data_IF_648671706210
#
_entry.id   IF_648671706210
#
_cell.length_a   1.000
_cell.length_b   1.000
_cell.length_c   1.000
_cell.angle_alpha   90.00
_cell.angle_beta   90.00
_cell.angle_gamma   90.00
#
_symmetry.space_group_name_H-M   'P 1'
#
loop_
_entity.id
_entity.type
_entity.pdbx_description
1 polymer ?
#
# COMPACT_ATOMS: atom_id res chain seq x y z
N UNK A 1 7.39 4.55 -7.56
CA UNK A 1 6.60 2.93 -7.21
C UNK A 1 5.52 3.16 -5.99
N UNK A 2 6.00 4.03 -4.43
CA UNK A 2 5.55 3.56 -3.42
C UNK A 2 4.50 4.77 -3.65
N UNK A 3 4.53 6.16 -4.17
CA UNK A 3 2.87 6.48 -4.84
C UNK A 3 1.57 6.27 -5.17
N UNK A 4 1.84 5.37 -6.11
CA UNK A 4 1.26 5.04 -7.02
C UNK A 4 0.67 3.05 -6.31
N UNK A 5 1.44 2.59 -5.49
CA UNK A 5 0.93 1.58 -4.28
C UNK A 5 -0.30 2.35 -2.89
N UNK A 6 0.20 3.62 -2.55
CA UNK A 6 -0.72 4.58 -1.63
C UNK A 6 -2.11 4.43 -2.46
N UNK A 7 -1.91 5.17 -3.44
CA UNK A 7 -3.14 5.30 -4.45
C UNK A 7 -4.16 4.11 -4.66
N UNK A 8 -3.45 3.09 -5.40
CA UNK A 8 -4.52 1.84 -5.45
C UNK A 8 -4.65 1.13 -4.35
N UNK A 9 -4.22 1.32 -3.11
CA UNK A 9 -5.10 1.22 -1.81
C UNK A 9 -6.41 1.73 -0.81
N UNK A 10 -6.35 3.02 -1.54
CA UNK A 10 -7.11 4.12 -1.36
C UNK A 10 -8.61 3.10 -2.44
N UNK A 11 -8.17 3.43 -3.45
CA UNK A 11 -9.10 2.94 -4.20
C UNK A 11 -9.68 1.50 -4.19
N UNK A 12 -9.03 0.58 -4.02
CA UNK A 12 -8.96 -1.04 -3.47
C UNK A 12 -9.90 -0.74 -2.14
N UNK A 13 -9.58 0.45 -1.70
CA UNK A 13 -10.22 0.42 0.22
C UNK A 13 -11.85 0.83 -0.85
N UNK A 14 -11.96 2.14 -1.64
CA UNK A 14 -13.53 2.45 -1.64
C UNK A 14 -14.48 1.04 -2.64
N UNK A 15 -13.61 0.18 -3.91
CA UNK A 15 -14.41 -0.42 -4.41
C UNK A 15 -15.10 -1.63 -3.57
N UNK A 16 -13.87 -1.91 -2.60
CA UNK A 16 -14.97 -2.98 -1.96
C UNK A 16 -16.07 -2.58 -0.44
N UNK A 17 -15.50 -1.47 -0.35
CA UNK A 17 -16.58 -0.90 0.71
C UNK A 17 -17.73 -1.08 -0.28
N UNK A 18 -18.16 -0.40 -1.14
CA UNK A 18 -19.04 -0.31 -2.29
C UNK A 18 -19.72 -1.09 -3.18
N UNK A 19 -19.00 -2.41 -3.04
CA UNK A 19 -19.21 -3.51 -3.30
C UNK A 19 -18.88 -3.82 -5.62
N UNK A 20 -18.79 -2.75 -5.75
CA UNK A 20 -18.27 -2.60 -7.09
C UNK A 20 -17.30 -1.49 -7.60
N UNK A 21 -16.31 -1.92 -8.41
CA UNK A 21 -14.53 -0.96 -8.72
C UNK A 21 -16.01 -0.03 -10.03
N UNK A 22 -15.82 1.29 -10.40
CA UNK A 22 -16.21 1.92 -11.18
C UNK A 22 -14.76 1.57 -12.60
N UNK A 23 -15.38 2.02 -13.66
CA UNK A 23 -14.40 1.34 -14.50
C UNK A 23 -12.84 2.78 -14.67
N UNK A 24 -13.48 3.87 -14.87
CA UNK A 24 -11.95 4.70 -14.29
C UNK A 24 -11.22 4.21 -13.28
N UNK A 25 -12.00 3.80 -12.67
CA UNK A 25 -11.01 3.38 -10.56
C UNK A 25 -10.40 1.97 -11.14
N UNK A 26 -11.49 1.03 -11.61
CA UNK A 26 -10.29 -0.05 -12.28
C UNK A 26 -9.46 -0.23 -13.16
N UNK A 27 -9.41 0.95 -13.91
CA UNK A 27 -8.32 1.40 -14.87
C UNK A 27 -6.76 1.70 -14.17
N UNK A 28 -7.42 2.52 -13.72
CA UNK A 28 -6.16 3.67 -12.15
C UNK A 28 -5.48 2.83 -11.31
N UNK A 29 -6.51 1.89 -10.74
CA UNK A 29 -5.92 0.59 -9.53
C UNK A 29 -5.01 -0.52 -10.32
N UNK A 30 -5.81 -0.84 -12.25
CA UNK A 30 -4.83 -2.07 -11.96
C UNK A 30 -3.32 -1.22 -12.71
N UNK A 31 -3.45 -0.06 -13.55
CA UNK A 31 -2.04 0.99 -13.67
C UNK A 31 -1.22 0.99 -12.71
N UNK A 32 -2.01 1.57 -11.83
CA UNK A 32 -1.01 1.27 -10.67
C UNK A 32 -0.44 0.08 -9.25
N UNK A 33 -1.26 -1.09 -9.65
CA UNK A 33 -1.02 -1.95 -9.03
C UNK A 33 0.09 -2.90 -10.06
N UNK A 34 0.05 -2.78 -10.97
CA UNK A 34 0.94 -3.38 -11.87
C UNK A 34 2.27 -3.00 -12.09
N UNK A 35 2.50 -1.18 -11.90
CA UNK A 35 3.35 -0.69 -12.18
C UNK A 35 4.51 -1.15 -11.29
N UNK A 36 4.87 -1.67 -10.61
CA UNK A 36 5.68 -1.75 -9.71
C UNK A 36 6.05 -3.49 -10.04
N UNK A 37 5.42 -4.19 -10.49
CA UNK A 37 5.75 -5.48 -11.34
C UNK A 37 6.08 -5.06 -12.59
N UNK A 38 5.78 -4.62 -13.85
CA UNK A 38 6.15 -4.08 -14.60
C UNK A 38 7.39 -3.19 -14.35
N UNK A 39 7.55 -2.49 -13.64
CA UNK A 39 8.74 -1.85 -13.97
C UNK A 39 9.85 -3.12 -13.55
N UNK A 40 9.94 -4.12 -12.66
CA UNK A 40 11.02 -4.64 -12.06
C UNK A 40 10.66 -5.79 -13.16
N UNK A 41 10.15 -6.24 -14.11
CA UNK A 41 9.70 -6.94 -15.11
C UNK A 41 10.79 -6.64 -16.25
N UNK A 42 10.51 -5.56 -16.27
CA UNK A 42 11.61 -4.62 -17.67
C UNK A 42 12.85 -4.19 -17.06
N UNK A 43 13.12 -4.40 -16.17
CA UNK A 43 14.60 -3.91 -15.44
C UNK A 43 15.34 -5.30 -15.64
N UNK A 44 16.78 -4.91 -16.91
CA UNK A 44 17.60 -5.82 -17.63
C UNK A 44 18.68 -6.73 -16.78
N UNK A 45 18.99 -7.73 -16.89
CA UNK A 45 19.56 -8.92 -16.28
C UNK A 45 21.02 -8.44 -15.47
N UNK A 46 21.30 -7.41 -15.32
CA UNK A 46 22.75 -6.69 -15.15
C UNK A 46 22.07 -5.68 -14.31
N UNK A 47 21.39 -5.26 -13.98
CA UNK A 47 21.04 -3.79 -13.14
C UNK A 47 21.06 -3.00 -14.45
N UNK A 48 20.12 -2.61 -15.35
CA UNK A 48 20.14 -1.64 -15.85
C UNK A 48 20.36 -0.19 -16.49
N UNK A 49 20.43 -0.14 -17.10
CA UNK A 49 21.53 1.66 -17.40
C UNK A 49 20.91 2.46 -16.50
N UNK A 50 22.14 3.79 -16.35
CA UNK A 50 21.98 4.27 -15.35
C UNK A 50 20.68 5.47 -15.04
N UNK A 51 20.43 5.35 -14.07
CA UNK A 51 18.92 5.97 -13.69
C UNK A 51 17.39 5.26 -13.50
N UNK A 52 17.44 3.82 -13.49
CA UNK A 52 16.25 2.60 -13.19
C UNK A 52 16.52 2.70 -12.00
N UNK A 53 15.73 2.68 -10.78
CA UNK A 53 15.14 2.72 -9.61
C UNK A 53 15.45 1.21 -9.24
N UNK A 54 15.20 0.30 -10.29
CA UNK A 54 15.09 -1.22 -9.35
C UNK A 54 16.64 -1.42 -9.46
N UNK A 55 17.47 -1.35 -10.30
CA UNK A 55 19.01 -1.27 -10.57
C UNK A 55 19.46 -0.54 -9.33
N UNK A 56 19.40 0.77 -9.15
CA UNK A 56 19.59 1.44 -8.04
C UNK A 56 19.20 0.83 -6.57
N UNK A 57 18.14 0.04 -6.60
CA UNK A 57 17.81 -0.75 -5.42
C UNK A 57 18.74 -1.82 -5.44
N UNK A 58 18.82 -2.91 -5.99
CA UNK A 58 19.29 -3.78 -6.43
C UNK A 58 21.03 -3.42 -6.16
N UNK A 59 21.72 -2.31 -6.68
CA UNK A 59 23.06 -1.84 -5.87
C UNK A 59 22.97 -1.95 -4.57
N UNK A 60 22.00 -1.17 -3.97
CA UNK A 60 21.75 -0.75 -2.92
C UNK A 60 22.10 -1.87 -2.10
N UNK A 61 21.07 -3.21 -2.27
CA UNK A 61 20.42 -4.25 -1.50
C UNK A 61 21.83 -5.01 -1.51
N UNK A 62 22.28 -4.87 -2.58
CA UNK A 62 23.80 -6.10 -2.77
C UNK A 62 25.11 -5.37 -2.36
N UNK A 63 25.03 -3.97 -1.83
CA UNK A 63 26.58 -3.39 -1.36
C UNK A 63 26.29 -3.30 0.27
N UNK A 64 25.04 -3.26 0.50
CA UNK A 64 24.76 -3.68 2.39
C UNK A 64 24.67 -5.10 2.19
N UNK A 65 24.46 -5.86 1.11
CA UNK A 65 24.95 -7.62 1.90
C UNK A 65 26.32 -7.57 1.38
N UNK A 66 26.66 -7.29 0.81
CA UNK A 66 28.18 -7.08 1.32
C UNK A 66 29.15 -7.06 2.45
N UNK A 67 28.64 -6.49 2.98
CA UNK A 67 28.98 -5.61 4.39
C UNK A 67 28.33 -6.44 5.50
N UNK A 68 27.43 -6.90 5.09
CA UNK A 68 26.51 -7.52 6.54
C UNK A 68 27.06 -8.96 5.96
N UNK A 69 27.79 -10.12 4.84
CA UNK A 69 28.08 -11.47 5.01
C UNK A 69 26.83 -11.76 4.23
N UNK A 70 25.68 -11.60 3.75
CA UNK A 70 24.52 -12.08 3.46
C UNK A 70 24.23 -12.35 1.82
N UNK A 71 23.81 -12.85 1.71
CA UNK A 71 22.98 -13.36 0.70
C UNK A 71 22.63 -12.45 -0.95
N UNK A 72 23.62 -12.07 -1.92
CA UNK A 72 22.90 -11.14 -2.78
C UNK A 72 21.65 -11.44 -3.46
N UNK A 73 20.47 -10.26 -3.76
CA UNK A 73 19.47 -10.58 -4.16
C UNK A 73 19.70 -10.43 -5.83
N UNK A 74 19.21 -11.33 -7.27
CA UNK A 74 19.62 -11.04 -8.07
C UNK A 74 18.54 -10.68 -8.86
N UNK A 75 18.26 -10.04 -9.92
CA UNK A 75 17.19 -9.67 -10.46
C UNK A 75 16.13 -10.47 -10.68
N UNK A 76 16.54 -12.24 -10.86
CA UNK A 76 15.67 -13.26 -11.05
C UNK A 76 14.57 -13.16 -10.04
N UNK A 77 15.83 -13.34 -8.87
CA UNK A 77 14.90 -13.54 -7.75
C UNK A 77 14.04 -12.54 -7.45
N UNK A 78 14.15 -11.48 -7.33
CA UNK A 78 13.10 -10.10 -7.53
C UNK A 78 12.16 -10.15 -8.11
N UNK A 79 12.03 -10.47 -9.77
CA UNK A 79 10.72 -10.66 -10.93
C UNK A 79 9.86 -11.87 -9.94
N UNK A 80 10.81 -13.03 -9.44
CA UNK A 80 9.80 -13.88 -8.82
C UNK A 80 9.12 -13.91 -7.44
N UNK A 81 9.75 -13.06 -6.76
CA UNK A 81 9.19 -12.79 -5.46
C UNK A 81 8.00 -11.60 -5.60
N UNK A 82 8.31 -10.53 -7.23
CA UNK A 82 7.08 -9.87 -7.26
C UNK A 82 5.60 -10.48 -7.98
N UNK A 83 6.01 -11.59 -8.70
CA UNK A 83 5.00 -12.41 -8.93
C UNK A 83 3.76 -12.34 -8.36
N UNK A 84 4.26 -12.85 -6.91
CA UNK A 84 3.09 -12.64 -5.87
C UNK A 84 1.91 -11.21 -5.60
N UNK A 85 2.50 -10.58 -6.00
CA UNK A 85 1.44 -9.28 -6.42
C UNK A 85 0.68 -9.78 -7.20
N UNK A 86 0.58 -10.68 -8.17
CA UNK A 86 -0.57 -11.32 -9.12
C UNK A 86 -1.79 -12.46 -8.19
N UNK A 87 -1.46 -12.72 -7.32
CA UNK A 87 -2.49 -12.91 -6.06
C UNK A 87 -3.38 -12.37 -5.67
N UNK A 88 -3.51 -11.23 -6.38
CA UNK A 88 -4.44 -10.15 -5.75
C UNK A 88 -5.87 -10.34 -6.92
N UNK A 89 -7.29 -10.73 -6.02
CA UNK A 89 -7.88 -10.96 -6.75
C UNK A 89 -8.56 -9.45 -7.14
N UNK A 90 -8.12 -8.00 -6.42
CA UNK A 90 -8.50 -6.88 -6.74
C UNK A 90 -8.29 -6.83 -8.18
N UNK A 91 -7.17 -7.22 -8.29
CA UNK A 91 -6.35 -6.59 -10.00
C UNK A 91 -6.85 -7.60 -10.52
N UNK A 92 -7.76 -8.96 -10.40
CA UNK A 92 -8.48 -9.42 -11.88
C UNK A 92 -9.67 -8.68 -11.81
N UNK A 93 -10.32 -8.20 -10.68
CA UNK A 93 -11.56 -7.80 -10.26
C UNK A 93 -11.28 -6.46 -11.51
N UNK A 94 -10.49 -5.40 -11.08
CA UNK A 94 -10.08 -4.81 -11.75
C UNK A 94 -9.53 -4.49 -13.15
N UNK A 95 -8.72 -5.62 -13.83
CA UNK A 95 -8.74 -6.49 -14.96
C UNK A 95 -10.14 -6.25 -16.15
N UNK A 96 -11.14 -7.57 -15.39
CA UNK A 96 -12.11 -7.57 -15.79
C UNK A 96 -13.29 -6.06 -16.31
N UNK A 97 -12.88 -5.17 -14.98
CA UNK A 97 -13.72 -4.02 -15.40
C UNK A 97 -13.26 -3.33 -16.75
N UNK A 98 -11.77 -3.18 -16.52
CA UNK A 98 -11.34 -1.95 -17.75
C UNK A 98 -12.06 -3.09 -19.24
N UNK A 99 -11.80 -4.35 -19.29
CA UNK A 99 -12.10 -5.23 -20.18
C UNK A 99 -13.69 -4.97 -20.63
N UNK A 100 -14.72 -5.20 -19.86
CA UNK A 100 -16.04 -5.28 -19.49
C UNK A 100 -16.33 -3.66 -20.41
N UNK A 101 -15.51 -2.55 -19.57
CA UNK A 101 -15.74 -1.19 -20.23
C UNK A 101 -15.39 -1.31 -21.96
N UNK A 102 -14.38 -1.61 -21.79
CA UNK A 102 -14.52 -1.32 -23.24
C UNK A 102 -14.89 -2.45 -24.46
N UNK A 103 -15.36 -3.16 -24.35
CA UNK A 103 -16.33 -4.08 -24.61
C UNK A 103 -18.05 -3.74 -25.01
N UNK A 104 -18.07 -3.66 -23.45
CA UNK A 104 -19.65 -3.13 -23.55
C UNK A 104 -20.17 -1.70 -23.38
N UNK A 105 -19.45 -0.62 -22.63
CA UNK A 105 -19.50 0.36 -22.09
C UNK A 105 -19.73 0.42 -20.66
N UNK A 106 -19.67 -0.78 -20.17
CA UNK A 106 -20.14 -1.23 -18.56
C UNK A 106 -19.36 -0.16 -17.78
N UNK A 107 -20.16 0.61 -16.95
CA UNK A 107 -19.85 1.66 -16.13
C UNK A 107 -18.90 1.21 -14.38
N UNK A 108 -19.54 0.25 -14.46
CA UNK A 108 -18.63 -0.40 -13.01
C UNK A 108 -19.00 -2.03 -12.75
N UNK A 109 -18.40 -2.51 -12.27
CA UNK A 109 -18.37 -4.35 -12.39
C UNK A 109 -18.27 -4.46 -10.53
N UNK A 110 -19.27 -5.86 -10.51
CA UNK A 110 -19.28 -6.37 -9.20
C UNK A 110 -17.85 -6.12 -8.30
N UNK A 111 -17.55 -6.02 -7.29
CA UNK A 111 -16.21 -6.45 -6.64
C UNK A 111 -16.44 -7.90 -5.53
N UNK A 112 -16.39 -9.21 -5.79
CA UNK A 112 -17.24 -9.75 -5.24
C UNK A 112 -16.24 -10.15 -3.85
N UNK A 113 -16.60 -10.55 -2.92
CA UNK A 113 -16.05 -10.53 -1.38
C UNK A 113 -16.57 -12.22 -0.94
N UNK A 114 -15.63 -13.12 -0.18
CA UNK A 114 -16.03 -14.16 0.18
C UNK A 114 -17.25 -13.61 1.74
N UNK A 115 -18.34 -14.16 2.06
CA UNK A 115 -19.11 -13.83 2.63
C UNK A 115 -19.19 -14.97 3.81
N UNK A 116 -18.53 -14.54 5.26
CA UNK A 116 -18.89 -15.64 6.63
C UNK A 116 -19.39 -15.18 6.87
N UNK A 117 -20.74 -15.71 7.65
CA UNK A 117 -21.98 -14.88 7.77
C UNK A 117 -22.23 -13.74 7.48
N UNK A 118 -22.37 -12.55 8.20
CA UNK A 118 -22.74 -11.28 7.85
C UNK A 118 -21.65 -10.56 7.53
N UNK A 119 -20.23 -11.26 7.92
CA UNK A 119 -18.94 -10.69 7.41
C UNK A 119 -18.55 -10.32 5.90
N UNK A 120 -18.28 -9.39 4.95
CA UNK A 120 -17.29 -9.52 3.95
C UNK A 120 -15.95 -9.66 3.81
N UNK A 121 -15.11 -10.28 3.62
CA UNK A 121 -13.55 -10.38 3.22
C UNK A 121 -13.54 -10.50 2.09
N UNK A 122 -12.37 -10.11 1.68
CA UNK A 122 -11.38 -9.91 0.63
C UNK A 122 -9.70 -10.10 0.80
N UNK A 123 -9.13 -10.85 0.64
CA UNK A 123 -7.63 -11.25 0.94
C UNK A 123 -7.11 -10.12 -0.76
N UNK A 124 -5.92 -9.73 -0.38
CA UNK A 124 -5.45 -8.93 -1.38
C UNK A 124 -3.71 -9.35 -1.35
N UNK A 125 -3.39 -9.47 -2.01
CA UNK A 125 -1.44 -9.75 -2.05
C UNK A 125 -1.07 -8.82 -2.80
N UNK A 126 0.05 -8.00 -2.01
CA UNK A 126 0.91 -7.22 -2.68
C UNK A 126 2.38 -7.44 -2.68
N UNK A 127 3.06 -6.54 -3.24
CA UNK A 127 4.69 -6.97 -3.53
C UNK A 127 5.13 -5.11 -3.61
N UNK A 128 6.09 -5.26 -2.67
CA UNK A 128 6.77 -4.00 -2.78
C UNK A 128 8.30 -3.65 -2.38
N UNK A 129 8.78 -2.81 -3.12
CA UNK A 129 10.15 -2.61 -2.50
C UNK A 129 10.41 -1.18 -1.31
N UNK A 130 10.95 -1.85 -0.40
CA UNK A 130 10.96 -0.81 1.24
C UNK A 130 12.39 -0.55 1.05
N UNK A 131 12.44 0.89 1.49
CA UNK A 131 14.16 1.31 1.75
C UNK A 131 15.06 0.24 2.48
N UNK A 132 14.69 -0.64 3.10
CA UNK A 132 15.77 -2.02 3.88
C UNK A 132 15.24 -3.04 2.83
N UNK A 133 14.71 -3.44 1.52
CA UNK A 133 14.61 -4.67 1.21
C UNK A 133 13.46 -5.08 0.08
N UNK A 134 12.87 -6.07 0.18
CA UNK A 134 11.66 -6.55 -0.50
C UNK A 134 10.45 -6.87 0.88
N UNK A 135 9.32 -6.70 0.63
CA UNK A 135 8.07 -6.67 1.04
C UNK A 135 6.79 -7.23 0.66
N UNK A 136 6.82 -8.04 0.77
CA UNK A 136 5.12 -8.63 0.84
C UNK A 136 4.10 -8.27 1.58
N UNK A 137 2.43 -7.94 1.32
CA UNK A 137 1.69 -7.82 2.19
C UNK A 137 0.47 -8.53 1.91
N UNK A 138 -0.27 -9.05 2.84
CA UNK A 138 -1.56 -9.46 2.98
C UNK A 138 -2.94 -8.64 3.61
N UNK A 139 -3.37 -8.08 2.82
CA UNK A 139 -4.53 -7.01 3.00
C UNK A 139 -5.57 -7.76 3.63
N UNK A 140 -6.17 -7.98 4.53
CA UNK A 140 -6.96 -8.67 4.87
C UNK A 140 -8.61 -7.45 5.28
N UNK A 141 -9.33 -7.03 3.54
CA UNK A 141 -10.46 -6.13 3.99
C UNK A 141 -11.56 -6.85 4.46
N UNK A 142 -12.35 -6.52 5.80
CA UNK A 142 -13.52 -6.71 6.20
C UNK A 142 -14.71 -5.75 6.00
N UNK A 143 -15.55 -6.19 6.19
CA UNK A 143 -17.09 -5.14 5.56
C UNK A 143 -18.29 -6.22 6.32
N UNK A 144 -19.52 -5.62 5.68
CA UNK A 144 -20.50 -6.24 6.28
C UNK A 144 -20.86 -5.44 7.83
N UNK A 145 -21.45 -6.47 9.34
CA UNK A 145 -21.88 -5.78 9.84
C UNK A 145 -20.54 -5.23 10.68
N UNK A 146 -19.51 -5.58 10.22
CA UNK A 146 -17.97 -4.80 10.67
C UNK A 146 -18.20 -3.57 9.69
N UNK A 147 -17.74 -2.24 10.44
CA UNK A 147 -17.34 -1.09 9.79
C UNK A 147 -16.56 -1.67 8.94
N UNK A 148 -16.16 -0.59 7.80
CA UNK A 148 -14.88 -1.08 6.78
C UNK A 148 -13.51 -1.23 7.60
N UNK A 149 -12.58 -2.48 7.78
CA UNK A 149 -11.67 -2.80 8.65
C UNK A 149 -10.60 -3.35 7.71
N UNK A 150 -9.23 -2.59 7.56
CA UNK A 150 -8.33 -3.56 6.92
C UNK A 150 -7.57 -4.03 7.91
N UNK A 151 -6.98 -5.03 8.09
CA UNK A 151 -5.94 -6.16 9.06
C UNK A 151 -4.43 -6.10 7.97
N UNK A 152 -3.61 -5.19 7.92
CA UNK A 152 -2.16 -5.47 7.03
C UNK A 152 -1.44 -6.48 7.52
N UNK A 153 -0.95 -7.40 6.93
CA UNK A 153 0.35 -8.46 7.13
C UNK A 153 1.37 -8.01 6.60
N UNK A 154 2.47 -7.96 7.17
CA UNK A 154 3.60 -7.38 6.13
C UNK A 154 4.99 -8.42 6.64
N UNK A 155 5.39 -8.69 5.54
CA UNK A 155 6.72 -9.46 5.78
C UNK A 155 7.89 -9.46 4.82
N UNK A 156 9.14 -9.67 4.97
CA UNK A 156 9.98 -9.14 4.16
C UNK A 156 11.11 -9.49 4.39
N UNK A 157 12.38 -9.39 3.53
CA UNK A 157 13.64 -9.71 3.31
C UNK A 157 14.44 -8.49 3.15
N UNK A 158 15.43 -8.76 4.28
CA UNK A 158 16.48 -7.59 4.38
C UNK A 158 17.65 -8.24 4.27
N UNK A 159 19.01 -7.96 3.99
CA UNK A 159 20.37 -8.14 4.27
C UNK A 159 20.57 -9.55 5.51
N UNK A 160 20.29 -9.19 6.56
CA UNK A 160 20.18 -9.74 8.07
C UNK A 160 18.92 -9.85 8.98
N UNK A 161 18.02 -9.43 8.24
CA UNK A 161 16.95 -9.97 8.92
C UNK A 161 15.48 -9.82 8.09
N UNK A 162 14.86 -10.76 8.85
CA UNK A 162 13.28 -10.70 8.22
C UNK A 162 12.66 -9.49 8.79
N UNK A 163 12.06 -8.72 8.03
CA UNK A 163 11.07 -7.22 8.50
C UNK A 163 9.70 -7.64 8.77
N UNK A 164 8.88 -7.72 9.41
CA UNK A 164 7.76 -7.81 9.69
C UNK A 164 6.91 -6.56 10.16
N UNK A 165 5.61 -6.39 9.86
CA UNK A 165 4.94 -5.53 10.64
C UNK A 165 2.74 -5.87 10.31
N UNK A 166 2.49 -5.63 11.07
CA UNK A 166 0.77 -5.71 11.26
C UNK A 166 0.49 -4.13 11.53
N UNK A 167 -0.68 -4.02 10.70
CA UNK A 167 -1.61 -2.73 10.86
C UNK A 167 -2.79 -3.02 10.74
N UNK A 168 -3.54 -1.92 11.35
CA UNK A 168 -4.93 -2.20 11.46
C UNK A 168 -5.38 -0.68 11.23
N UNK A 169 -6.44 -0.57 9.85
CA UNK A 169 -7.12 0.33 9.62
C UNK A 169 -8.42 0.34 9.86
N UNK A 170 -9.12 1.01 10.63
CA UNK A 170 -10.79 0.88 10.24
C UNK A 170 -11.32 2.56 9.93
N UNK A 171 -12.55 2.43 9.35
CA UNK A 171 -12.62 3.66 8.39
C UNK A 171 -14.06 3.91 9.81
N UNK A 172 -14.68 5.18 9.45
CA UNK A 172 -15.53 5.83 10.37
C UNK A 172 -15.84 4.91 11.53
N UNK A 173 -14.95 5.25 11.99
CA UNK A 173 -14.76 5.11 13.85
C UNK A 173 -15.68 5.89 14.38
N UNK A 174 -16.14 7.29 13.78
CA UNK A 174 -16.97 8.43 14.29
C UNK A 174 -17.94 8.21 13.43
N UNK A 175 -18.63 8.65 13.18
CA UNK A 175 -19.68 9.37 12.17
C UNK A 175 -20.64 10.25 12.88
N UNK A 176 -20.27 11.42 12.41
CA UNK A 176 -21.36 12.46 13.29
C UNK A 176 -21.75 13.79 12.05
N UNK A 177 -22.48 13.49 11.45
CA UNK A 177 -23.30 14.80 10.76
C UNK A 177 -22.64 14.76 9.28
N UNK A 178 -21.29 15.90 9.07
CA UNK A 178 -20.31 15.93 8.04
C UNK A 178 -19.15 15.26 8.03
N UNK A 179 -19.09 15.05 9.53
CA UNK A 179 -17.37 14.32 9.88
C UNK A 179 -17.74 12.99 9.77
N UNK A 180 -16.72 12.15 9.34
CA UNK A 180 -16.20 11.02 9.56
C UNK A 180 -14.81 11.14 10.15
N UNK A 181 -14.35 9.95 10.94
CA UNK A 181 -12.99 9.48 11.79
C UNK A 181 -12.83 8.64 11.76
N UNK A 182 -11.38 8.17 10.93
CA UNK A 182 -10.93 6.94 10.96
C UNK A 182 -9.58 6.92 11.71
N UNK A 183 -9.35 6.00 11.77
CA UNK A 183 -8.13 5.80 12.93
C UNK A 183 -7.29 4.07 12.22
N UNK A 184 -6.02 4.61 12.56
CA UNK A 184 -4.94 3.59 12.21
C UNK A 184 -3.96 3.26 13.25
N UNK A 185 -3.62 2.11 13.33
CA UNK A 185 -2.45 1.18 14.51
C UNK A 185 -1.64 0.65 13.57
N UNK A 186 -0.31 0.84 13.86
CA UNK A 186 0.64 -0.06 12.93
C UNK A 186 1.86 -0.19 14.00
N UNK A 187 2.67 -1.85 13.98
CA UNK A 187 3.82 -1.84 14.93
C UNK A 187 4.45 -2.89 13.68
N UNK A 188 5.75 -2.62 13.84
CA UNK A 188 6.69 -3.36 12.97
C UNK A 188 7.84 -3.80 13.45
N UNK A 189 8.58 -4.66 13.01
CA UNK A 189 10.05 -4.95 13.28
C UNK A 189 10.81 -4.92 12.00
N UNK A 190 11.80 -3.55 11.74
CA UNK A 190 12.43 -3.50 10.49
C UNK A 190 14.07 -2.60 10.73
N UNK A 191 14.98 -3.04 10.01
CA UNK A 191 15.87 -2.60 9.93
C UNK A 191 15.83 -0.79 10.43
N UNK A 192 16.81 -0.08 10.82
CA UNK A 192 16.74 1.04 11.15
C UNK A 192 16.87 1.78 9.70
N UNK A 193 16.22 2.91 8.89
CA UNK A 193 15.95 3.59 7.63
C UNK A 193 16.28 4.71 7.98
N UNK A 194 17.62 5.50 7.16
CA UNK A 194 17.78 6.69 7.63
C UNK A 194 18.74 7.58 8.21
N UNK A 195 19.43 6.68 8.84
CA UNK A 195 20.47 7.04 9.83
C UNK A 195 21.69 7.19 8.61
N UNK A 196 22.52 8.51 9.20
CA UNK A 196 23.24 8.95 8.21
C UNK A 196 24.73 8.62 8.39
N UNK A 197 24.46 7.32 9.39
CA UNK A 197 25.77 6.96 9.30
C UNK A 197 26.15 5.55 9.08
N UNK A 198 26.27 5.95 7.70
CA UNK A 198 27.09 4.39 7.14
C UNK A 198 28.12 3.71 6.91
N UNK A 199 28.75 3.78 8.18
CA UNK A 199 29.91 3.30 9.20
C UNK A 199 29.47 2.22 9.83
N UNK A 200 28.37 2.65 10.54
CA UNK A 200 27.25 1.77 11.33
C UNK A 200 26.21 1.51 10.74
N UNK A 201 26.48 0.79 9.47
CA UNK A 201 24.72 0.42 9.24
C UNK A 201 24.03 -0.83 10.39
N UNK A 202 23.55 -0.22 11.51
CA UNK A 202 22.50 -0.93 12.39
C UNK A 202 21.62 -2.16 11.71
N UNK A 203 22.09 -3.20 11.17
CA UNK A 203 20.90 -3.84 10.78
C UNK A 203 19.73 -4.83 11.21
N UNK A 204 20.15 -4.67 12.94
CA UNK A 204 19.37 -4.75 13.52
C UNK A 204 18.28 -4.54 13.87
N UNK A 205 17.02 -5.16 13.82
CA UNK A 205 16.16 -4.58 13.49
C UNK A 205 15.30 -4.31 14.52
N UNK A 206 14.56 -2.77 14.26
CA UNK A 206 13.83 -2.26 15.62
C UNK A 206 11.90 -2.21 15.64
N UNK A 207 11.74 -2.90 17.11
CA UNK A 207 10.25 -2.44 17.25
C UNK A 207 9.91 -0.95 16.61
N UNK A 208 8.65 -0.78 16.02
CA UNK A 208 7.93 0.44 15.95
C UNK A 208 6.61 0.36 16.02
N UNK A 209 6.35 1.87 15.80
CA UNK A 209 4.76 1.71 16.19
C UNK A 209 4.69 3.14 15.77
N UNK A 210 3.09 3.34 14.95
CA UNK A 210 2.45 4.05 14.64
C UNK A 210 0.58 4.35 15.33
N UNK A 211 0.45 5.67 15.46
CA UNK A 211 -1.20 5.89 15.89
C UNK A 211 -1.18 6.95 14.91
N UNK A 212 -2.56 6.99 14.23
CA UNK A 212 -2.91 7.92 13.98
C UNK A 212 -4.25 7.95 13.27
N UNK A 213 -4.80 8.69 13.04
CA UNK A 213 -6.43 9.10 12.37
C UNK A 213 -6.42 10.28 11.61
N UNK A 214 -7.15 9.94 10.44
CA UNK A 214 -8.02 10.47 9.38
C UNK A 214 -9.37 11.49 9.81
N UNK A 215 -9.50 12.76 9.73
CA UNK A 215 -10.98 13.50 9.82
C UNK A 215 -11.42 14.01 8.53
N UNK A 216 -12.04 13.50 8.18
CA UNK A 216 -13.10 14.40 6.73
C UNK A 216 -14.05 15.32 7.13
N UNK A 217 -14.19 16.06 6.83
CA UNK A 217 -15.54 17.05 6.83
C UNK A 217 -16.32 17.75 5.26
N UNK A 218 -17.44 16.72 4.93
CA UNK A 218 -17.68 17.01 4.14
C UNK A 218 -18.53 18.69 3.65
N UNK A 219 -17.98 19.36 2.88
CA UNK A 219 -18.11 20.68 2.96
C UNK A 219 -19.67 21.24 1.93
N UNK A 220 -20.15 20.46 1.09
CA UNK A 220 -20.87 20.97 0.18
C UNK A 220 -22.26 19.22 0.35
N UNK A 221 -23.46 19.77 0.32
CA UNK A 221 -24.75 18.51 0.61
C UNK A 221 -25.58 18.48 -1.08
N UNK A 222 -25.24 19.50 -2.04
CA UNK A 222 -26.39 19.77 -3.05
C UNK A 222 -25.90 18.74 -4.18
N UNK A 223 -26.92 17.81 -4.84
CA UNK A 223 -27.29 16.66 -5.74
C UNK A 223 -25.81 15.86 -6.24
N UNK A 224 -24.59 16.20 -5.53
CA UNK A 224 -23.71 15.60 -6.56
C UNK A 224 -22.60 14.77 -4.94
N UNK A 225 -21.25 14.76 -5.30
CA UNK A 225 -20.42 14.16 -4.82
C UNK A 225 -20.09 15.55 -4.21
N UNK A 226 -19.34 15.59 -2.19
CA UNK A 226 -19.41 16.59 -1.80
C UNK A 226 -17.75 17.04 -2.21
N UNK A 227 -17.07 18.17 -1.50
CA UNK A 227 -16.44 18.33 -1.48
C UNK A 227 -15.79 18.29 -0.21
N UNK A 228 -14.55 17.65 -0.25
CA UNK A 228 -14.00 17.45 1.18
C UNK A 228 -13.09 17.46 1.96
N UNK A 229 -12.63 18.38 3.19
CA UNK A 229 -11.38 18.65 3.99
C UNK A 229 -10.94 17.48 4.49
N UNK A 230 -9.84 17.51 4.58
CA UNK A 230 -9.15 16.02 4.98
C UNK A 230 -8.21 16.46 5.60
N UNK A 231 -8.37 15.85 7.05
CA UNK A 231 -6.82 16.09 8.33
C UNK A 231 -6.63 14.83 8.69
N UNK A 232 -5.00 14.52 8.45
CA UNK A 232 -4.44 13.53 8.49
C UNK A 232 -3.32 13.76 9.80
N UNK A 233 -3.47 12.72 11.04
CA UNK A 233 -2.70 13.39 12.29
C UNK A 233 -2.47 12.30 12.92
N UNK A 234 -1.17 12.00 13.02
CA UNK A 234 -0.40 10.56 13.53
C UNK A 234 0.89 10.91 14.74
N UNK A 235 1.33 10.05 15.17
CA UNK A 235 2.80 9.93 16.13
C UNK A 235 3.28 8.45 15.77
N UNK A 236 4.61 8.40 15.13
CA UNK A 236 5.15 7.75 14.55
C UNK A 236 6.58 7.40 15.57
N UNK A 237 7.43 6.42 15.55
CA UNK A 237 8.18 6.08 15.68
C UNK A 237 9.52 5.82 14.32
N UNK A 238 10.83 6.10 14.86
CA UNK A 238 11.09 6.05 13.27
C UNK A 238 11.36 4.72 12.39
N UNK A 239 11.07 4.58 11.25
CA UNK A 239 11.17 3.70 10.44
C UNK A 239 10.31 4.00 9.07
N UNK A 240 10.26 2.70 8.28
CA UNK A 240 9.26 2.74 6.89
C UNK A 240 7.73 2.18 6.98
N UNK A 241 6.94 2.90 6.64
CA UNK A 241 5.47 2.52 6.26
C UNK A 241 5.20 3.45 4.66
N UNK A 242 4.24 2.73 4.00
CA UNK A 242 4.30 3.62 2.98
C UNK A 242 3.21 5.13 2.94
N UNK A 243 3.55 5.78 2.64
CA UNK A 243 2.97 7.25 2.25
C UNK A 243 2.89 7.70 3.85
N UNK A 244 4.23 7.42 4.68
CA UNK A 244 4.79 8.19 5.84
C UNK A 244 5.91 8.39 5.71
N UNK A 245 6.92 9.58 6.16
CA UNK A 245 8.04 9.89 6.58
C UNK A 245 9.11 8.85 7.21
N UNK A 246 9.89 8.46 6.64
CA UNK A 246 10.92 7.60 7.59
C UNK A 246 11.53 7.75 8.92
N UNK A 247 11.28 9.00 9.35
CA UNK A 247 12.05 9.86 10.54
C UNK A 247 10.53 9.89 11.60
N UNK A 248 11.15 9.15 12.69
CA UNK A 248 9.74 9.28 14.34
C UNK A 248 9.39 11.29 14.28
N UNK A 249 8.44 11.06 14.68
CA UNK A 249 7.99 12.22 15.43
C UNK A 249 6.04 12.04 15.52
N UNK A 250 5.96 13.74 15.06
CA UNK A 250 4.31 13.78 14.72
C UNK A 250 4.34 14.03 13.23
N UNK A 251 3.18 14.04 12.86
CA UNK A 251 3.07 14.00 11.10
C UNK A 251 1.48 14.23 11.17
N UNK A 252 1.55 15.52 10.20
CA UNK A 252 0.34 16.28 10.11
C UNK A 252 0.15 16.65 8.80
N UNK A 253 -0.85 16.09 7.96
CA UNK A 253 -1.35 16.82 6.53
C UNK A 253 -2.59 16.95 6.40
N UNK A 254 -2.69 17.74 5.27
CA UNK A 254 -4.27 18.31 5.15
C UNK A 254 -4.34 18.60 3.78
N UNK A 255 -5.33 18.64 3.53
CA UNK A 255 -6.07 18.00 1.93
C UNK A 255 -7.43 18.51 1.82
N UNK A 256 -7.64 18.77 0.15
CA UNK A 256 -9.08 18.70 -0.11
C UNK A 256 -9.63 17.88 -1.00
N UNK A 257 -10.43 17.11 -1.04
CA UNK A 257 -10.95 16.42 -2.02
C UNK A 257 -12.08 16.73 -2.86
N UNK A 258 -11.69 16.97 -4.11
CA UNK A 258 -12.66 16.87 -5.29
C UNK A 258 -13.51 16.38 -5.90
N UNK A 259 -14.90 16.71 -5.85
CA UNK A 259 -15.57 16.24 -6.56
C UNK A 259 -15.59 16.30 -8.33
N UNK A 260 -14.30 15.53 -8.67
CA UNK A 260 -14.40 15.63 -10.23
C UNK A 260 -15.85 14.32 -11.25
N UNK A 261 -16.42 15.71 -12.47
CA UNK A 261 -17.46 15.13 -12.88
C UNK A 261 -16.96 13.69 -13.33
#
# INVERSE_FOLDING_TARGET
MEATGVVAAIVANHAFADGRIRSRDALRYFTFEIDTLRYIATTGKEGGDPGNDVGDFLRTYNGLADAAGAPHLTARRLRQQALAGLANPMLAYAAFGVARYWWSGAPDVAVPALSIGDVRYLPMFRYRLAPYGTEWALVNALAGRLRPTEIELRFGEAPQSTPWGIGVRQRDIVKWNRWTIDGAVDVWSQPPVGSSDAQHLALDPRIGTRVGGRINYAVTRSSGSPATLILDIGVKSGGYIPGEPLGGGLTARAGVGLPLP
#
